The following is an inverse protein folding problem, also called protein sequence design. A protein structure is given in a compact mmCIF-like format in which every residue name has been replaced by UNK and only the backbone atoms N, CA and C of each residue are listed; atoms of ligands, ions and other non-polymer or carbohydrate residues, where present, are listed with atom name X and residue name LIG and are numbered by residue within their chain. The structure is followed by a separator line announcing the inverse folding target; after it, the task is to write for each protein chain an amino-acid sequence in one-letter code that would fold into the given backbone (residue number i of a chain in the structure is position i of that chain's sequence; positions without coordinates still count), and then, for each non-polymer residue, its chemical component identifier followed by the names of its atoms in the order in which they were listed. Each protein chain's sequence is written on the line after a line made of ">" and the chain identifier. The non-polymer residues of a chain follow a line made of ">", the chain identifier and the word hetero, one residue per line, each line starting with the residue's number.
data_IF_310962762802
#
_entry.id   IF_310962762802
#
_cell.length_a   1.000
_cell.length_b   1.000
_cell.length_c   1.000
_cell.angle_alpha   90.00
_cell.angle_beta   90.00
_cell.angle_gamma   90.00
#
_symmetry.space_group_name_H-M   'P 1'
#
loop_
_entity.id
_entity.type
_entity.pdbx_description
1 polymer ?
#
# COMPACT_ATOMS: atom_id res chain seq x y z
N UNK A 1 4.97 -19.93 -14.80
CA UNK A 1 5.65 -18.17 -14.93
C UNK A 1 4.81 -17.56 -13.94
N UNK A 2 3.96 -18.03 -13.16
CA UNK A 2 3.50 -17.01 -11.85
C UNK A 2 4.35 -17.63 -10.33
N UNK A 3 4.72 -19.15 -10.31
CA UNK A 3 5.91 -18.77 -9.35
C UNK A 3 7.22 -18.07 -9.51
N UNK A 4 7.19 -18.08 -10.69
CA UNK A 4 8.90 -17.12 -10.75
C UNK A 4 8.49 -15.67 -10.89
N UNK A 5 7.13 -15.09 -10.62
CA UNK A 5 6.89 -13.77 -10.86
C UNK A 5 6.79 -13.83 -8.87
N UNK A 6 5.78 -14.77 -8.53
CA UNK A 6 6.38 -14.51 -6.50
C UNK A 6 7.52 -14.62 -6.16
N UNK A 7 8.94 -14.96 -6.66
CA UNK A 7 9.66 -15.45 -5.88
C UNK A 7 10.37 -14.19 -6.71
N UNK A 8 10.36 -13.48 -7.33
CA UNK A 8 11.03 -12.52 -8.06
C UNK A 8 10.68 -11.35 -7.03
N UNK A 9 9.41 -10.76 -6.81
CA UNK A 9 8.78 -9.72 -5.49
C UNK A 9 9.05 -10.16 -4.51
N UNK A 10 9.48 -11.31 -3.90
CA UNK A 10 9.53 -11.73 -2.28
C UNK A 10 11.53 -11.18 -2.85
N UNK A 11 12.16 -11.79 -3.49
CA UNK A 11 13.59 -11.24 -3.75
C UNK A 11 14.02 -9.88 -3.55
N UNK A 12 12.81 -8.89 -4.50
CA UNK A 12 13.80 -7.75 -4.71
C UNK A 12 12.91 -7.01 -3.15
N UNK A 13 11.63 -7.39 -2.36
CA UNK A 13 11.76 -6.51 -1.44
C UNK A 13 12.01 -6.99 -0.39
N UNK A 14 13.21 -7.93 -0.08
CA UNK A 14 14.28 -8.50 0.87
C UNK A 14 15.30 -7.97 0.39
N UNK A 15 15.95 -7.63 -0.94
CA UNK A 15 16.65 -6.87 -1.26
C UNK A 15 16.72 -5.23 -0.91
N UNK A 16 15.48 -4.50 -0.85
CA UNK A 16 15.07 -3.47 -0.66
C UNK A 16 15.50 -2.86 0.64
N UNK A 17 14.56 -3.93 1.33
CA UNK A 17 14.54 -3.54 3.38
C UNK A 17 16.51 -3.92 3.57
N UNK A 18 17.30 -5.03 3.28
CA UNK A 18 18.20 -5.07 3.33
C UNK A 18 19.20 -3.55 3.21
N UNK A 19 19.00 -3.16 2.11
CA UNK A 19 19.47 -2.07 1.44
C UNK A 19 19.18 -0.63 1.86
N UNK A 20 18.08 -0.88 2.61
CA UNK A 20 17.32 0.29 3.73
C UNK A 20 18.11 0.40 4.94
N UNK A 21 17.91 -0.83 5.29
CA UNK A 21 18.65 -1.36 6.83
C UNK A 21 19.84 -1.08 6.87
N UNK A 22 21.14 -1.58 6.00
CA UNK A 22 22.33 -1.21 5.98
C UNK A 22 22.76 0.25 5.96
N UNK A 23 21.80 0.84 4.82
CA UNK A 23 22.05 2.14 4.57
C UNK A 23 22.15 2.98 5.88
N UNK A 24 20.80 2.92 6.72
CA UNK A 24 20.65 3.68 7.70
C UNK A 24 21.74 3.24 8.88
N UNK A 25 22.34 1.73 8.76
CA UNK A 25 23.20 1.75 9.77
C UNK A 25 24.68 2.42 9.66
N UNK A 26 24.83 2.31 8.66
CA UNK A 26 25.87 2.89 7.74
C UNK A 26 25.71 4.39 7.72
N UNK A 27 24.95 5.39 7.85
CA UNK A 27 24.76 6.15 7.94
C UNK A 27 24.57 6.91 9.50
N UNK A 28 24.42 6.03 10.40
CA UNK A 28 24.07 6.23 12.15
C UNK A 28 25.58 6.29 12.05
N UNK A 29 26.82 5.51 11.94
CA UNK A 29 27.96 5.36 12.08
C UNK A 29 28.40 6.24 11.79
N UNK A 30 28.64 6.76 10.19
CA UNK A 30 29.14 8.14 9.39
C UNK A 30 29.23 9.40 10.33
N UNK A 31 27.44 9.14 10.56
CA UNK A 31 26.95 10.58 11.28
C UNK A 31 27.78 10.41 13.04
N UNK A 32 27.64 9.42 13.92
CA UNK A 32 28.74 9.09 14.91
C UNK A 32 30.53 9.73 14.48
N UNK A 33 30.74 8.95 13.50
CA UNK A 33 32.16 9.64 13.32
C UNK A 33 32.33 10.98 12.69
N UNK A 34 30.95 11.74 12.45
CA UNK A 34 31.45 12.72 11.80
C UNK A 34 31.40 14.08 13.22
N UNK A 35 30.25 13.67 14.30
CA UNK A 35 30.09 14.15 15.21
C UNK A 35 31.30 13.94 16.14
N UNK A 36 31.55 13.08 16.63
CA UNK A 36 33.49 12.54 16.60
C UNK A 36 33.99 14.03 16.33
N UNK A 37 34.51 13.62 15.08
CA UNK A 37 35.60 15.06 14.32
C UNK A 37 34.77 16.37 14.62
N UNK A 38 33.87 17.12 15.22
CA UNK A 38 33.65 18.09 14.77
C UNK A 38 33.62 18.37 16.57
N UNK A 39 34.21 17.74 17.71
CA UNK A 39 35.12 18.17 18.73
C UNK A 39 36.38 18.76 18.71
N UNK A 40 36.67 18.59 17.36
CA UNK A 40 38.25 19.74 17.21
C UNK A 40 37.91 20.95 17.24
N UNK A 41 36.30 21.85 16.80
CA UNK A 41 36.22 22.36 17.08
C UNK A 41 35.69 23.21 18.62
N UNK A 42 35.65 22.53 19.23
CA UNK A 42 36.22 22.96 21.11
C UNK A 42 37.57 22.59 20.73
N UNK A 43 38.28 22.35 20.56
CA UNK A 43 39.07 22.67 20.84
C UNK A 43 40.26 23.96 20.35
N UNK A 44 39.40 24.42 19.14
CA UNK A 44 40.45 25.73 18.43
C UNK A 44 39.46 26.76 19.56
N UNK A 45 37.94 26.37 19.92
CA UNK A 45 37.58 27.89 20.73
C UNK A 45 38.25 26.97 22.32
N UNK A 46 38.92 26.86 22.89
CA UNK A 46 40.36 26.78 24.13
C UNK A 46 41.48 27.40 23.46
N UNK A 47 41.73 27.08 22.05
CA UNK A 47 43.21 27.39 21.64
C UNK A 47 42.60 29.81 21.69
N UNK A 48 41.59 29.32 20.90
CA UNK A 48 41.15 31.16 21.09
C UNK A 48 41.05 31.36 22.57
N UNK A 49 40.57 31.23 23.58
CA UNK A 49 40.35 31.73 24.52
C UNK A 49 41.77 31.44 25.66
N UNK A 50 42.82 31.13 24.99
CA UNK A 50 44.36 30.93 25.25
C UNK A 50 44.48 32.30 24.58
N UNK A 51 44.30 32.72 23.68
CA UNK A 51 45.31 33.88 22.69
C UNK A 51 44.25 34.62 23.16
N UNK A 52 43.08 34.97 23.74
CA UNK A 52 42.29 35.99 24.30
C UNK A 52 43.48 36.57 25.49
N UNK A 53 43.89 35.58 26.37
CA UNK A 53 44.60 35.85 27.66
C UNK A 53 45.53 36.13 27.32
N UNK A 54 46.61 35.91 26.54
CA UNK A 54 48.00 36.63 25.92
C UNK A 54 47.79 37.58 25.45
N UNK A 55 46.53 37.89 24.85
CA UNK A 55 46.42 39.40 24.64
C UNK A 55 46.07 40.31 25.52
N UNK A 56 45.44 39.99 26.36
CA UNK A 56 45.30 40.77 27.44
C UNK A 56 45.74 40.85 28.43
N UNK A 57 47.20 40.21 28.68
CA UNK A 57 48.45 40.36 29.22
C UNK A 57 49.27 41.38 28.66
N UNK A 58 49.07 41.21 27.10
CA UNK A 58 50.00 41.98 26.11
C UNK A 58 49.30 43.19 26.81
N UNK A 59 48.18 43.74 26.43
CA UNK A 59 47.65 44.99 26.38
C UNK A 59 47.84 45.73 28.45
N UNK A 60 48.12 45.16 29.24
CA UNK A 60 48.77 44.94 30.37
C UNK A 60 49.85 45.67 30.30
N UNK A 61 50.89 44.76 29.70
CA UNK A 61 52.46 45.03 29.57
C UNK A 61 52.46 46.78 28.85
N UNK A 62 51.64 46.64 27.96
CA UNK A 62 52.01 47.69 26.98
C UNK A 62 51.52 48.43 27.87
N UNK A 63 50.46 48.91 28.33
CA UNK A 63 50.17 49.98 29.40
C UNK A 63 51.30 50.33 30.76
N UNK A 64 51.83 49.20 31.46
CA UNK A 64 52.96 49.39 32.55
C UNK A 64 54.03 50.49 31.38
N UNK A 65 54.44 49.76 30.67
CA UNK A 65 55.09 50.16 29.65
C UNK A 65 55.32 52.18 29.09
N UNK A 66 53.87 51.91 29.14
CA UNK A 66 53.94 53.20 28.83
C UNK A 66 53.72 54.52 30.35
N UNK A 67 53.68 53.52 31.40
CA UNK A 67 53.39 54.05 32.48
C UNK A 67 54.90 54.31 32.54
N UNK A 68 55.68 53.74 32.65
CA UNK A 68 57.05 54.13 33.11
C UNK A 68 58.00 55.26 31.57
N UNK A 69 57.34 54.82 30.58
CA UNK A 69 57.61 55.32 29.79
C UNK A 69 57.83 57.24 30.08
N UNK A 70 56.68 57.61 30.32
CA UNK A 70 55.78 59.01 31.10
C UNK A 70 56.75 59.46 31.99
N UNK A 71 57.35 58.04 32.97
CA UNK A 71 58.28 58.49 34.09
C UNK A 71 59.48 59.02 33.79
N UNK A 72 60.20 58.88 33.16
CA UNK A 72 61.14 58.30 32.06
C UNK A 72 61.41 60.16 31.76
N UNK A 73 60.37 60.93 31.04
CA UNK A 73 60.38 62.22 30.80
C UNK A 73 60.56 62.20 28.96
N UNK A 74 61.31 63.39 28.44
CA UNK A 74 61.49 63.36 27.45
C UNK A 74 62.21 62.79 26.74
N UNK A 75 63.44 61.53 28.08
CA UNK A 75 64.14 60.40 27.32
C UNK A 75 62.95 59.22 26.97
N UNK A 76 61.85 59.11 27.50
CA UNK A 76 61.41 58.32 27.42
C UNK A 76 59.93 58.19 26.15
N UNK A 77 60.10 59.54 25.45
CA UNK A 77 58.96 59.14 24.30
C UNK A 77 58.64 58.34 23.08
N UNK A 78 60.64 58.09 23.11
CA UNK A 78 59.91 56.82 22.23
C UNK A 78 59.72 55.96 22.20
N UNK A 79 59.80 55.52 23.71
CA UNK A 79 59.32 54.07 24.10
C UNK A 79 58.03 54.04 24.38
N UNK A 80 57.68 55.18 24.65
CA UNK A 80 55.50 55.97 25.24
C UNK A 80 55.29 55.39 23.35
N UNK A 81 55.69 55.91 22.60
CA UNK A 81 55.19 55.30 21.15
C UNK A 81 55.13 53.80 21.02
N UNK A 82 55.98 53.46 21.19
CA UNK A 82 56.31 51.79 21.09
C UNK A 82 55.11 50.87 21.90
N UNK A 83 55.08 51.01 22.98
CA UNK A 83 54.21 50.67 24.34
C UNK A 83 52.54 50.89 23.71
N UNK A 84 52.46 52.09 23.51
CA UNK A 84 50.93 52.31 22.76
C UNK A 84 51.06 51.37 21.68
N UNK A 85 51.66 51.64 20.66
CA UNK A 85 51.12 50.85 19.31
C UNK A 85 51.14 49.55 19.67
N UNK A 86 51.79 48.34 20.62
CA UNK A 86 51.97 47.33 20.90
C UNK A 86 50.33 47.14 21.90
N UNK A 87 49.75 48.25 22.44
CA UNK A 87 48.77 48.06 23.28
C UNK A 87 47.39 48.47 21.99
N UNK A 88 47.47 49.20 21.41
CA UNK A 88 46.47 48.99 20.36
C UNK A 88 46.29 47.64 19.30
N UNK A 89 48.05 46.98 19.11
CA UNK A 89 47.72 45.54 18.19
C UNK A 89 47.06 44.79 19.57
N UNK A 90 47.66 44.71 20.76
CA UNK A 90 46.98 43.68 21.30
C UNK A 90 45.49 43.49 21.74
N UNK A 91 44.54 44.42 21.38
CA UNK A 91 42.92 45.07 21.75
C UNK A 91 42.46 44.52 20.29
N UNK A 92 43.84 44.93 18.77
CA UNK A 92 42.73 44.65 17.91
C UNK A 92 43.30 42.79 17.53
N UNK A 93 43.93 42.02 18.30
CA UNK A 93 44.49 40.27 18.54
C UNK A 93 43.00 40.41 19.38
N UNK A 94 42.39 40.83 20.72
CA UNK A 94 41.28 40.18 21.26
C UNK A 94 40.23 40.63 20.53
N UNK A 95 39.92 41.54 20.02
CA UNK A 95 38.89 42.06 18.97
C UNK A 95 38.73 40.72 18.02
N UNK A 96 39.70 40.36 17.01
CA UNK A 96 40.19 39.39 15.85
C UNK A 96 39.64 37.88 16.78
N UNK A 97 40.00 37.70 17.94
CA UNK A 97 40.16 36.36 18.86
C UNK A 97 38.24 36.25 19.10
N UNK A 98 37.81 37.23 19.71
CA UNK A 98 36.51 37.79 20.26
C UNK A 98 35.73 37.08 18.83
N UNK A 99 36.08 37.39 17.72
CA UNK A 99 34.92 37.40 16.57
C UNK A 99 35.74 35.50 15.95
N UNK A 100 36.42 34.89 16.16
CA UNK A 100 36.31 33.63 16.16
C UNK A 100 35.82 32.59 17.01
N UNK A 101 36.14 33.24 18.17
CA UNK A 101 34.82 32.45 19.27
C UNK A 101 33.36 32.73 18.73
N UNK A 102 33.08 34.20 18.02
CA UNK A 102 31.37 34.11 18.14
C UNK A 102 31.22 32.84 16.51
N UNK A 103 32.34 33.28 15.91
CA UNK A 103 32.08 31.86 14.52
C UNK A 103 32.07 30.67 15.03
N UNK A 104 32.90 30.21 15.74
CA UNK A 104 33.26 28.95 16.87
C UNK A 104 31.73 28.26 17.46
N UNK A 105 31.30 29.27 17.88
CA UNK A 105 29.87 28.90 18.12
C UNK A 105 28.62 28.87 17.20
N UNK A 106 28.88 29.70 15.87
CA UNK A 106 28.08 29.36 15.14
C UNK A 106 28.03 27.69 14.71
N UNK A 107 29.33 27.55 14.47
CA UNK A 107 30.11 26.42 13.71
C UNK A 107 29.31 24.95 14.74
N UNK A 108 29.35 25.17 16.22
CA UNK A 108 28.62 24.53 16.86
C UNK A 108 27.29 24.44 16.83
N UNK A 109 26.99 25.62 16.68
CA UNK A 109 25.70 25.05 16.78
C UNK A 109 24.66 24.44 15.17
N UNK A 110 25.44 24.74 13.93
CA UNK A 110 25.03 24.35 12.97
C UNK A 110 25.69 22.61 12.91
N UNK A 111 26.19 22.47 13.71
CA UNK A 111 26.70 20.64 14.10
C UNK A 111 25.27 20.24 14.56
N UNK A 112 25.14 20.82 15.66
CA UNK A 112 24.24 20.55 16.72
C UNK A 112 22.71 20.58 15.81
N UNK A 113 22.50 21.32 15.38
CA UNK A 113 21.32 21.19 14.21
C UNK A 113 21.17 20.63 13.21
N UNK A 114 22.29 19.86 12.88
CA UNK A 114 22.84 18.73 11.55
C UNK A 114 22.36 17.50 12.61
N UNK A 115 23.19 17.64 13.68
CA UNK A 115 22.98 15.71 14.45
C UNK A 115 21.00 16.21 14.86
N UNK A 116 21.07 17.03 14.66
CA UNK A 116 19.51 16.95 15.28
C UNK A 116 18.36 16.34 14.22
N UNK A 117 18.41 16.81 13.13
CA UNK A 117 18.32 16.82 11.44
C UNK A 117 18.87 15.53 11.16
N UNK A 118 19.42 14.83 11.73
CA UNK A 118 19.76 13.57 11.11
C UNK A 118 19.68 12.14 11.70
N UNK A 119 19.37 12.65 12.70
CA UNK A 119 18.54 11.79 14.05
C UNK A 119 17.25 12.07 13.86
N UNK A 120 16.58 12.92 13.62
CA UNK A 120 15.04 12.98 12.80
C UNK A 120 14.88 11.95 11.74
N UNK A 121 15.49 11.99 10.64
CA UNK A 121 15.79 10.71 9.20
C UNK A 121 15.87 10.02 9.89
N UNK A 122 16.99 9.34 10.24
CA UNK A 122 16.97 8.42 11.45
C UNK A 122 15.53 7.51 12.26
N UNK A 123 15.53 8.48 12.74
CA UNK A 123 13.63 7.92 13.43
C UNK A 123 12.54 7.63 12.24
N UNK A 124 12.52 8.23 11.27
CA UNK A 124 11.52 8.56 9.93
C UNK A 124 11.75 7.36 9.47
N UNK A 125 13.21 6.70 9.13
CA UNK A 125 12.83 5.48 8.44
C UNK A 125 12.93 4.19 9.32
N UNK A 126 13.01 4.19 10.41
CA UNK A 126 12.97 3.27 11.71
C UNK A 126 11.63 2.74 11.67
N UNK A 127 11.22 4.10 11.93
CA UNK A 127 9.60 3.97 12.89
C UNK A 127 8.60 4.75 11.73
N UNK A 128 8.91 4.94 10.22
CA UNK A 128 7.74 4.64 9.62
C UNK A 128 8.15 4.31 8.25
N UNK A 129 9.34 4.32 7.55
CA UNK A 129 9.76 3.60 6.17
C UNK A 129 9.70 1.85 6.12
N UNK A 130 10.82 2.01 7.96
CA UNK A 130 10.23 0.24 7.71
C UNK A 130 8.75 -0.59 7.84
N UNK A 131 8.22 -0.32 8.88
CA UNK A 131 7.16 -0.81 9.03
C UNK A 131 6.10 -0.95 7.60
N UNK A 132 6.25 0.69 7.19
CA UNK A 132 5.55 0.76 5.73
C UNK A 132 5.69 -0.45 4.65
N UNK A 133 7.41 -0.63 4.55
CA UNK A 133 7.39 -1.74 3.59
C UNK A 133 6.88 -3.31 4.39
N UNK A 134 6.86 -3.44 5.71
CA UNK A 134 6.51 -4.44 6.27
C UNK A 134 5.03 -4.75 5.75
N UNK A 135 3.85 -3.47 5.76
CA UNK A 135 2.85 -3.60 5.45
C UNK A 135 2.38 -3.69 4.10
N UNK A 136 3.18 -3.16 2.80
CA UNK A 136 3.10 -3.34 1.42
C UNK A 136 3.47 -4.99 1.19
N UNK A 137 4.71 -5.75 2.22
CA UNK A 137 4.69 -7.24 2.39
C UNK A 137 3.18 -7.76 2.48
N UNK A 138 2.76 -7.80 3.69
CA UNK A 138 1.53 -8.15 3.39
C UNK A 138 0.30 -7.97 2.61
N UNK A 139 0.36 -6.69 2.40
CA UNK A 139 -0.81 -6.36 1.32
C UNK A 139 -0.68 -7.27 0.27
N UNK A 140 0.74 -7.36 -0.45
CA UNK A 140 1.20 -7.89 -1.90
C UNK A 140 0.68 -9.35 -1.12
N UNK A 141 1.01 -10.03 -0.23
CA UNK A 141 0.56 -11.66 0.32
C UNK A 141 -0.60 -11.92 -0.18
N UNK A 142 -1.44 -10.55 0.41
CA UNK A 142 -2.78 -10.93 0.60
C UNK A 142 -3.77 -10.61 -0.89
N UNK A 143 -3.23 -10.05 -1.76
CA UNK A 143 -3.79 -10.23 -3.17
C UNK A 143 -3.21 -11.29 -4.02
N UNK A 144 -1.31 -11.66 -3.44
CA UNK A 144 -1.90 -13.15 -4.14
C UNK A 144 -2.68 -14.39 -4.04
N UNK A 145 -3.63 -14.49 -2.56
CA UNK A 145 -4.03 -14.85 -1.76
C UNK A 145 -5.88 -15.19 -2.51
N UNK A 146 -6.00 -13.31 -3.05
CA UNK A 146 -7.25 -13.23 -3.40
C UNK A 146 -7.21 -13.63 -5.14
N UNK A 147 -5.84 -13.36 -5.36
CA UNK A 147 -5.86 -13.82 -7.11
C UNK A 147 -6.06 -15.83 -7.09
N UNK A 148 -5.34 -16.36 -6.03
CA UNK A 148 -6.12 -17.99 -5.83
C UNK A 148 -7.15 -18.20 -5.81
N UNK A 149 -7.89 -17.33 -5.02
CA UNK A 149 -9.67 -17.26 -4.56
C UNK A 149 -10.34 -17.19 -5.99
N UNK A 150 -9.59 -16.05 -6.74
CA UNK A 150 -10.53 -15.81 -8.14
C UNK A 150 -10.57 -16.92 -9.12
N UNK A 151 -9.16 -17.53 -9.11
CA UNK A 151 -8.96 -18.43 -9.88
C UNK A 151 -9.75 -19.89 -9.27
N UNK A 152 -9.94 -20.18 -7.91
CA UNK A 152 -10.98 -21.07 -7.83
C UNK A 152 -12.36 -20.67 -8.16
N UNK A 153 -12.80 -19.48 -7.72
CA UNK A 153 -13.96 -19.27 -8.42
C UNK A 153 -14.08 -19.13 -9.68
N UNK A 154 -13.47 -18.83 -10.74
CA UNK A 154 -13.25 -18.97 -11.74
C UNK A 154 -13.53 -20.76 -12.72
N UNK A 155 -12.56 -21.36 -11.45
CA UNK A 155 -12.93 -22.86 -11.93
C UNK A 155 -14.59 -23.13 -11.32
N UNK A 156 -15.12 -22.94 -10.25
CA UNK A 156 -16.01 -23.34 -10.04
C UNK A 156 -17.49 -22.87 -10.70
N UNK A 157 -17.13 -21.57 -11.84
CA UNK A 157 -18.14 -20.73 -12.67
C UNK A 157 -18.36 -21.47 -13.80
N UNK A 158 -16.83 -22.20 -14.17
CA UNK A 158 -17.13 -23.08 -15.49
C UNK A 158 -17.52 -24.50 -15.15
N UNK A 159 -17.36 -25.16 -13.91
CA UNK A 159 -18.19 -26.16 -13.72
C UNK A 159 -19.65 -26.14 -13.43
N UNK A 160 -20.14 -24.95 -12.82
CA UNK A 160 -21.54 -24.35 -12.63
C UNK A 160 -21.97 -24.32 -14.28
N UNK A 161 -21.40 -23.79 -15.34
CA UNK A 161 -21.69 -23.47 -16.80
C UNK A 161 -22.17 -25.20 -17.26
N UNK A 162 -21.14 -25.86 -17.64
CA UNK A 162 -21.71 -27.11 -17.50
C UNK A 162 -22.62 -28.03 -17.12
N UNK A 163 -22.78 -27.74 -15.83
CA UNK A 163 -23.71 -27.98 -15.38
C UNK A 163 -25.46 -27.62 -15.60
N UNK A 164 -25.13 -26.89 -15.99
CA UNK A 164 -26.62 -26.17 -16.42
C UNK A 164 -26.72 -26.27 -17.76
N UNK A 165 -25.41 -26.39 -18.68
CA UNK A 165 -25.84 -27.12 -19.80
C UNK A 165 -26.62 -28.39 -20.31
N UNK A 166 -25.79 -29.00 -18.87
CA UNK A 166 -26.45 -30.56 -19.04
C UNK A 166 -28.17 -30.64 -18.69
N UNK A 167 -28.43 -29.78 -17.31
CA UNK A 167 -29.83 -29.50 -17.27
C UNK A 167 -30.59 -28.89 -18.44
N UNK A 168 -30.25 -27.83 -19.43
CA UNK A 168 -31.03 -27.67 -20.61
C UNK A 168 -31.16 -28.53 -21.10
N UNK A 169 -30.28 -29.65 -21.43
CA UNK A 169 -30.68 -31.09 -22.43
C UNK A 169 -31.27 -31.97 -21.79
N UNK A 170 -31.85 -32.10 -20.40
CA UNK A 170 -32.66 -32.85 -19.50
C UNK A 170 -33.90 -32.67 -20.64
N UNK A 171 -33.84 -30.69 -19.95
CA UNK A 171 -34.90 -29.92 -20.08
C UNK A 171 -35.67 -30.24 -21.49
N UNK A 172 -34.84 -30.14 -22.20
CA UNK A 172 -34.71 -30.12 -23.91
C UNK A 172 -35.92 -31.32 -23.90
N UNK A 173 -35.15 -32.77 -23.59
CA UNK A 173 -35.30 -34.18 -23.60
C UNK A 173 -36.77 -34.34 -23.45
N UNK A 174 -36.79 -33.57 -22.09
CA UNK A 174 -38.73 -33.66 -21.13
C UNK A 174 -39.51 -33.15 -22.22
N UNK A 175 -39.46 -31.60 -22.55
CA UNK A 175 -40.41 -30.66 -23.84
C UNK A 175 -40.40 -32.18 -24.64
N UNK A 176 -39.64 -32.65 -25.07
CA UNK A 176 -39.98 -33.23 -26.56
C UNK A 176 -40.93 -34.75 -26.41
N UNK A 177 -40.59 -35.32 -25.15
CA UNK A 177 -41.55 -36.24 -24.40
C UNK A 177 -42.79 -35.67 -23.98
N UNK A 178 -43.00 -34.71 -23.49
CA UNK A 178 -44.43 -33.82 -23.55
C UNK A 178 -45.17 -33.65 -24.71
N UNK A 179 -44.25 -32.88 -25.65
CA UNK A 179 -44.52 -33.03 -26.96
C UNK A 179 -45.11 -34.32 -27.91
N UNK A 180 -44.85 -35.25 -27.19
CA UNK A 180 -45.18 -36.71 -28.00
C UNK A 180 -46.31 -37.60 -27.19
N UNK A 181 -46.41 -37.51 -25.71
CA UNK A 181 -47.66 -37.86 -24.65
C UNK A 181 -48.61 -36.60 -25.37
N UNK A 182 -48.63 -35.68 -25.48
CA UNK A 182 -49.92 -34.59 -25.82
C UNK A 182 -50.04 -35.10 -27.26
N UNK A 183 -49.48 -35.22 -28.60
CA UNK A 183 -49.70 -35.70 -29.64
C UNK A 183 -50.83 -37.33 -29.38
N UNK A 184 -50.03 -38.04 -28.52
CA UNK A 184 -50.90 -39.81 -28.45
C UNK A 184 -52.26 -39.59 -27.61
N UNK A 185 -52.29 -38.47 -26.76
CA UNK A 185 -53.95 -37.83 -25.89
C UNK A 185 -54.52 -37.46 -26.67
N UNK A 186 -54.25 -36.21 -28.51
CA UNK A 186 -55.12 -36.21 -28.97
C UNK A 186 -55.15 -37.28 -29.90
N UNK A 187 -54.29 -38.36 -30.71
CA UNK A 187 -54.85 -39.31 -31.27
C UNK A 187 -55.82 -40.38 -30.98
N UNK A 188 -55.59 -40.17 -29.29
CA UNK A 188 -56.80 -41.42 -28.55
C UNK A 188 -58.32 -40.58 -27.97
N UNK A 189 -57.62 -39.19 -28.34
CA UNK A 189 -59.35 -38.52 -28.75
C UNK A 189 -59.95 -38.49 -29.04
N UNK A 190 -59.32 -38.61 -30.50
CA UNK A 190 -60.23 -38.59 -32.12
C UNK A 190 -60.46 -40.19 -31.76
N UNK A 191 -59.50 -40.90 -31.69
CA UNK A 191 -60.08 -42.25 -31.46
C UNK A 191 -61.81 -43.14 -30.75
N UNK A 192 -61.48 -42.01 -29.60
CA UNK A 192 -62.72 -41.66 -28.58
C UNK A 192 -63.65 -41.55 -29.32
N UNK A 193 -63.90 -40.21 -29.75
CA UNK A 193 -64.99 -38.99 -30.96
C UNK A 193 -65.46 -40.34 -32.14
N UNK A 194 -64.73 -40.93 -32.16
CA UNK A 194 -65.45 -42.15 -33.89
C UNK A 194 -65.80 -43.24 -33.10
N UNK A 195 -65.31 -43.43 -31.85
CA UNK A 195 -66.36 -44.84 -31.40
C UNK A 195 -68.20 -44.26 -30.77
N UNK A 196 -67.36 -43.02 -29.91
CA UNK A 196 -69.04 -42.55 -29.65
C UNK A 196 -69.47 -42.11 -30.77
N UNK A 197 -69.60 -42.06 -31.98
CA UNK A 197 -69.78 -41.52 -33.39
C UNK A 197 -70.80 -42.77 -33.80
N UNK A 198 -69.88 -44.24 -33.74
CA UNK A 198 -70.10 -45.44 -34.29
C UNK A 198 -71.34 -46.39 -33.02
N UNK A 199 -71.44 -45.87 -32.19
CA UNK A 199 -72.24 -46.10 -30.83
C UNK A 199 -73.63 -45.37 -30.97
N UNK A 200 -72.99 -44.44 -31.54
CA UNK A 200 -74.43 -43.13 -31.77
C UNK A 200 -75.37 -44.01 -32.63
N UNK A 201 -74.59 -44.24 -33.81
CA UNK A 201 -75.18 -44.84 -34.77
C UNK A 201 -75.48 -46.05 -34.33
N UNK A 202 -75.09 -47.10 -33.97
CA UNK A 202 -75.92 -48.44 -33.65
C UNK A 202 -77.22 -48.27 -32.43
N UNK A 203 -76.72 -47.20 -31.89
CA UNK A 203 -78.02 -46.87 -31.17
C UNK A 203 -79.30 -46.66 -31.84
N UNK A 204 -79.06 -45.88 -32.72
CA UNK A 204 -80.03 -45.30 -33.69
C UNK A 204 -80.41 -46.67 -34.48
N UNK A 205 -79.67 -47.42 -34.98
CA UNK A 205 -80.12 -48.44 -35.95
C UNK A 205 -81.35 -49.53 -34.80
N UNK A 206 -80.69 -49.90 -33.84
CA UNK A 206 -81.76 -50.56 -32.52
C UNK A 206 -82.77 -49.38 -32.27
N UNK A 207 -82.63 -48.50 -32.15
CA UNK A 207 -84.15 -47.22 -31.99
C UNK A 207 -84.99 -47.74 -33.37
N UNK A 208 -84.99 -48.00 -34.45
CA UNK A 208 -85.38 -47.90 -35.73
C UNK A 208 -85.86 -49.19 -35.71
N UNK A 209 -85.05 -50.21 -35.79
CA UNK A 209 -85.24 -52.19 -35.37
C UNK A 209 -86.57 -52.01 -34.51
N UNK A 210 -86.65 -51.37 -33.22
CA UNK A 210 -87.52 -51.38 -31.87
C UNK A 210 -88.37 -51.24 -32.34
N UNK A 211 -88.58 -49.60 -32.95
CA UNK A 211 -90.02 -49.19 -34.24
C UNK A 211 -90.57 -50.17 -34.57
N UNK A 212 -89.87 -50.95 -35.58
CA UNK A 212 -90.39 -51.96 -36.77
C UNK A 212 -90.98 -52.86 -36.12
N UNK A 213 -90.03 -53.27 -35.23
CA UNK A 213 -91.08 -54.59 -34.59
C UNK A 213 -92.04 -54.37 -33.34
N UNK A 214 -92.55 -53.22 -32.76
CA UNK A 214 -93.32 -52.65 -32.45
C UNK A 214 -94.66 -52.71 -33.40
N UNK A 215 -94.14 -52.48 -34.70
CA UNK A 215 -95.00 -52.20 -35.60
C UNK A 215 -95.38 -53.20 -36.14
N UNK A 216 -94.80 -54.17 -36.39
CA UNK A 216 -95.42 -55.11 -36.77
C UNK A 216 -95.96 -56.30 -35.71
N UNK A 217 -96.08 -56.20 -34.73
CA UNK A 217 -96.58 -56.69 -33.82
C UNK A 217 -98.30 -55.97 -33.41
N UNK A 218 -97.75 -55.15 -33.45
CA UNK A 218 -99.36 -54.23 -33.37
C UNK A 218 -99.95 -54.86 -34.34
N UNK A 219 -99.46 -54.72 -36.03
CA UNK A 219 -100.11 -55.38 -36.60
C UNK A 219 -100.67 -56.89 -37.03
N UNK A 220 -100.19 -57.64 -36.61
CA UNK A 220 -99.91 -59.26 -35.77
C UNK A 220 -101.43 -59.28 -35.14
N UNK A 221 -101.52 -58.14 -34.09
CA UNK A 221 -102.19 -58.19 -33.24
C UNK A 221 -103.42 -57.87 -33.47
N UNK A 222 -103.36 -56.82 -34.57
CA UNK A 222 -104.85 -56.46 -35.31
C UNK A 222 -105.50 -57.28 -36.31
N UNK A 223 -104.62 -58.34 -36.81
CA UNK A 223 -105.15 -59.24 -38.04
C UNK A 223 -106.18 -60.13 -37.19
N UNK A 224 -106.33 -60.31 -35.47
CA UNK A 224 -106.88 -61.13 -35.11
C UNK A 224 -107.77 -60.81 -34.48
N UNK A 225 -108.74 -59.12 -34.81
CA UNK A 225 -110.25 -58.67 -34.18
C UNK A 225 -110.63 -58.31 -35.66
#
# INVERSE_FOLDING_TARGET
>A
DRLRSRGLGDVYKRQAYESASELSVDFEKKLTITMENAKVVDNIGELASVISGIADQIDLLSLNASIEAARAGEQGKGFAVVASEIGKLAKGTASAVERIQNTIGDVQKAFDDLNSAAGGILDFVKNTVTPDYDSFVEVAQQYGNDAESIEELAHSISDMSNSIKNIMTEVSQAIQSIAQASQTTSDISNGITQVVDDVTEDVKGISHMSVSYTHLRAHETGAYL
#
